data_IF_629428165607
#
_entry.id   IF_629428165607
#
_cell.length_a   1.000
_cell.length_b   1.000
_cell.length_c   1.000
_cell.angle_alpha   90.00
_cell.angle_beta   90.00
_cell.angle_gamma   90.00
#
_symmetry.space_group_name_H-M   'P 1'
#
loop_
_entity.id
_entity.type
_entity.pdbx_description
1 polymer ?
#
# COMPACT_ATOMS: atom_id res chain seq x y z
N UNK A 1 45.27 45.63 23.80
CA UNK A 1 44.97 46.33 22.31
C UNK A 1 44.47 45.14 21.79
N UNK A 2 43.05 45.01 21.47
CA UNK A 2 42.24 43.91 21.05
C UNK A 2 42.59 42.77 20.07
N UNK A 3 42.18 41.81 19.97
CA UNK A 3 42.42 40.44 18.57
C UNK A 3 41.17 39.14 18.97
N UNK A 4 40.17 39.73 18.72
CA UNK A 4 39.09 38.89 18.67
C UNK A 4 38.88 38.45 17.05
N UNK A 5 39.36 36.83 17.05
CA UNK A 5 39.24 36.17 15.67
C UNK A 5 37.91 36.06 15.65
N UNK A 6 37.13 36.42 14.88
CA UNK A 6 36.18 36.04 14.37
C UNK A 6 36.16 34.46 13.82
N UNK A 7 35.25 33.59 14.57
CA UNK A 7 35.04 32.73 13.77
C UNK A 7 33.93 32.29 12.73
N UNK A 8 33.92 32.35 11.84
CA UNK A 8 33.51 32.17 10.51
C UNK A 8 32.53 30.82 10.64
N UNK A 9 31.19 31.01 10.84
CA UNK A 9 29.98 29.83 10.75
C UNK A 9 30.25 29.52 9.15
N UNK A 10 30.74 28.31 8.65
CA UNK A 10 30.79 28.04 7.10
C UNK A 10 29.81 27.03 7.05
N UNK A 11 28.29 28.26 6.60
CA UNK A 11 27.21 27.06 6.01
C UNK A 11 27.58 26.94 4.61
N UNK A 12 27.85 25.39 4.75
CA UNK A 12 27.48 24.46 3.55
C UNK A 12 26.20 24.17 3.50
N UNK A 13 26.06 25.06 2.03
CA UNK A 13 25.10 24.79 1.47
C UNK A 13 24.37 23.25 1.06
N UNK A 14 24.22 22.57 1.81
CA UNK A 14 23.87 20.59 0.93
C UNK A 14 22.80 21.58 -0.13
N UNK A 15 23.07 21.52 -1.43
CA UNK A 15 22.54 21.12 -2.25
C UNK A 15 21.92 19.46 -2.38
N UNK A 16 20.26 19.76 -2.14
CA UNK A 16 20.03 18.33 -2.31
C UNK A 16 19.69 17.88 -3.75
N UNK A 17 20.30 17.67 -4.53
CA UNK A 17 19.94 17.22 -6.21
C UNK A 17 18.65 15.67 -5.47
N UNK A 18 17.66 16.21 -6.36
CA UNK A 18 17.13 15.42 -6.86
C UNK A 18 17.10 14.14 -7.67
N UNK A 19 16.86 12.48 -7.19
CA UNK A 19 17.42 11.08 -7.55
C UNK A 19 16.96 11.50 -9.32
N UNK A 20 16.13 11.86 -10.07
CA UNK A 20 15.95 12.35 -11.18
C UNK A 20 15.24 13.74 -11.37
N UNK A 21 15.15 13.91 -12.71
CA UNK A 21 14.66 15.21 -12.75
C UNK A 21 12.78 14.94 -13.50
N UNK A 22 12.32 14.18 -13.80
CA UNK A 22 11.17 13.56 -14.22
C UNK A 22 10.57 12.52 -13.35
N UNK A 23 10.99 12.11 -12.47
CA UNK A 23 10.44 10.79 -11.48
C UNK A 23 10.58 10.72 -9.73
N UNK A 24 9.70 10.64 -9.28
CA UNK A 24 10.29 10.27 -7.71
C UNK A 24 9.87 8.33 -7.29
N UNK A 25 11.22 7.99 -6.78
CA UNK A 25 10.89 6.88 -6.94
C UNK A 25 11.83 6.38 -5.43
N UNK A 26 11.55 5.01 -5.21
CA UNK A 26 12.33 4.33 -3.82
C UNK A 26 12.90 3.37 -5.15
N UNK A 27 14.52 3.50 -4.91
CA UNK A 27 14.89 2.04 -5.35
C UNK A 27 15.42 1.18 -3.96
N UNK A 28 15.26 -0.37 -3.94
CA UNK A 28 15.51 -0.95 -2.76
C UNK A 28 16.55 -2.13 -3.50
N UNK A 29 17.22 -2.38 -2.64
CA UNK A 29 18.46 -3.13 -3.29
C UNK A 29 18.94 -4.36 -1.85
N UNK A 30 18.82 -5.59 -2.63
CA UNK A 30 19.54 -6.84 -1.65
C UNK A 30 20.97 -7.67 -2.25
N UNK A 31 21.63 -7.15 -1.56
CA UNK A 31 22.66 -8.25 -2.14
C UNK A 31 22.45 -9.68 -1.68
N UNK A 32 22.59 -10.53 -2.47
CA UNK A 32 22.43 -11.99 -2.36
C UNK A 32 24.27 -12.66 -2.19
N UNK A 33 25.30 -12.04 -2.16
CA UNK A 33 26.73 -12.49 -2.31
C UNK A 33 27.06 -11.26 -1.68
N UNK A 34 28.51 -11.50 -1.27
CA UNK A 34 29.43 -10.36 -0.44
C UNK A 34 29.71 -9.14 -1.28
N UNK A 35 29.98 -9.71 -2.82
CA UNK A 35 30.41 -8.72 -3.46
C UNK A 35 29.22 -8.15 -4.00
N UNK A 36 28.05 -8.66 -3.77
CA UNK A 36 27.07 -7.80 -4.89
C UNK A 36 26.80 -8.13 -5.99
N UNK A 37 27.07 -9.39 -6.74
CA UNK A 37 27.01 -9.61 -8.19
C UNK A 37 25.72 -10.57 -8.63
N UNK A 38 25.15 -11.09 -7.01
CA UNK A 38 24.03 -11.69 -7.09
C UNK A 38 23.06 -10.38 -6.58
N UNK A 39 21.89 -10.28 -6.78
CA UNK A 39 21.17 -8.81 -6.56
C UNK A 39 19.55 -8.98 -6.33
N UNK A 40 18.82 -8.66 -5.78
CA UNK A 40 17.63 -8.38 -6.02
C UNK A 40 16.86 -7.13 -5.93
N UNK A 41 16.37 -6.29 -6.71
CA UNK A 41 16.08 -4.79 -7.08
C UNK A 41 14.86 -4.97 -7.30
N UNK A 42 13.44 -3.74 -6.76
CA UNK A 42 12.68 -3.36 -6.37
C UNK A 42 13.06 -1.77 -6.62
N UNK A 43 12.09 -1.34 -7.58
CA UNK A 43 11.82 -0.04 -7.64
C UNK A 43 10.02 -0.07 -7.67
N UNK A 44 10.22 1.21 -6.92
CA UNK A 44 8.63 1.62 -6.30
C UNK A 44 8.09 3.20 -6.97
N UNK A 45 7.71 3.47 -7.80
CA UNK A 45 7.83 4.79 -8.73
C UNK A 45 6.41 5.28 -8.00
N UNK A 46 6.04 7.24 -7.80
CA UNK A 46 5.19 7.45 -7.25
C UNK A 46 4.68 8.58 -7.96
N UNK A 47 3.11 8.82 -7.73
CA UNK A 47 2.51 10.45 -8.90
C UNK A 47 3.19 11.26 -7.97
N UNK A 48 2.58 12.67 -8.40
CA UNK A 48 2.97 14.19 -8.13
C UNK A 48 2.65 13.89 -6.29
N UNK A 49 1.58 13.27 -5.59
CA UNK A 49 1.08 13.38 -4.68
C UNK A 49 1.79 12.29 -3.54
N UNK A 50 2.84 11.38 -4.08
CA UNK A 50 3.51 10.70 -3.57
C UNK A 50 2.86 8.99 -2.92
N UNK A 51 1.95 9.08 -4.15
CA UNK A 51 1.11 7.48 -4.32
C UNK A 51 2.12 6.77 -5.20
N UNK A 52 2.35 5.39 -4.81
CA UNK A 52 2.23 4.32 -5.65
C UNK A 52 2.00 4.24 -7.32
N UNK A 53 2.42 4.40 -8.09
CA UNK A 53 2.15 4.31 -9.33
C UNK A 53 2.77 3.35 -10.18
N UNK A 54 3.35 2.83 -9.86
CA UNK A 54 4.41 1.37 -10.55
C UNK A 54 5.19 0.51 -9.57
N UNK A 55 5.11 -0.61 -9.64
CA UNK A 55 6.13 -1.54 -8.85
C UNK A 55 7.13 -2.30 -9.75
N UNK A 56 8.65 -1.93 -9.54
CA UNK A 56 9.28 -2.96 -11.00
C UNK A 56 9.90 -3.96 -10.08
N UNK A 57 9.85 -5.19 -10.16
CA UNK A 57 11.17 -6.20 -9.77
C UNK A 57 11.94 -6.32 -10.94
N UNK A 58 13.40 -5.68 -11.06
CA UNK A 58 14.08 -5.71 -11.74
C UNK A 58 14.74 -6.71 -12.18
N UNK A 59 15.05 -7.31 -13.66
CA UNK A 59 15.36 -8.63 -14.02
C UNK A 59 14.80 -9.81 -12.96
N UNK A 60 13.92 -9.68 -12.87
CA UNK A 60 13.81 -10.86 -11.84
C UNK A 60 12.84 -12.06 -12.11
N UNK A 61 12.37 -12.23 -13.67
CA UNK A 61 12.33 -13.21 -14.40
C UNK A 61 13.86 -14.17 -14.38
N UNK A 62 13.50 -15.46 -15.07
CA UNK A 62 14.87 -16.61 -14.86
C UNK A 62 15.17 -16.00 -16.30
N UNK A 63 14.46 -14.94 -17.18
CA UNK A 63 15.35 -14.69 -18.41
C UNK A 63 15.67 -12.92 -18.53
N UNK A 64 15.66 -12.57 -17.46
CA UNK A 64 16.10 -11.15 -17.23
C UNK A 64 15.00 -9.81 -17.28
N UNK A 65 13.83 -10.51 -17.98
CA UNK A 65 12.71 -9.17 -17.73
C UNK A 65 12.28 -8.79 -16.45
N UNK A 66 11.61 -7.63 -16.18
CA UNK A 66 11.28 -6.87 -15.21
C UNK A 66 10.01 -7.59 -14.81
N UNK A 67 10.04 -7.79 -13.77
CA UNK A 67 8.29 -8.06 -13.40
C UNK A 67 7.32 -6.30 -12.56
N UNK A 68 6.55 -6.01 -13.80
CA UNK A 68 5.79 -4.66 -13.67
C UNK A 68 4.73 -5.06 -13.07
N UNK A 69 4.37 -4.08 -12.07
CA UNK A 69 2.96 -3.79 -11.53
C UNK A 69 2.54 -2.55 -11.23
N UNK A 70 1.37 -1.80 -12.76
CA UNK A 70 0.86 -0.83 -12.36
C UNK A 70 -0.01 -0.81 -11.42
N UNK A 71 0.09 0.56 -10.31
CA UNK A 71 -1.00 0.82 -9.61
C UNK A 71 -1.93 2.08 -9.87
N UNK A 72 -3.06 1.79 -9.97
CA UNK A 72 -4.40 2.16 -10.15
C UNK A 72 -5.10 3.06 -9.29
N UNK A 73 -5.61 4.33 -9.00
CA UNK A 73 -6.92 4.83 -8.01
C UNK A 73 -7.55 5.29 -8.68
N UNK A 74 -9.14 5.06 -7.67
CA UNK A 74 -10.19 5.32 -8.16
C UNK A 74 -10.07 7.08 -8.03
N UNK A 75 -11.43 7.60 -8.78
CA UNK A 75 -11.83 9.21 -8.50
C UNK A 75 -11.52 9.42 -7.18
N UNK A 76 -11.65 9.25 -6.20
CA UNK A 76 -11.17 8.88 -4.59
C UNK A 76 -10.13 8.78 -4.08
N UNK A 77 -8.97 7.93 -5.05
CA UNK A 77 -7.61 8.01 -4.32
C UNK A 77 -7.49 6.96 -3.82
N UNK A 78 -8.25 5.80 -3.87
CA UNK A 78 -8.40 4.38 -3.30
C UNK A 78 -7.82 3.42 -4.45
N UNK A 79 -7.01 2.63 -3.86
CA UNK A 79 -6.69 0.99 -4.88
C UNK A 79 -7.25 0.47 -4.48
N UNK A 80 -8.52 0.61 -5.26
CA UNK A 80 -9.38 -0.70 -5.97
C UNK A 80 -9.15 -2.18 -6.40
N UNK A 81 -8.32 -1.60 -7.29
CA UNK A 81 -7.59 -2.77 -8.14
C UNK A 81 -6.56 -3.49 -7.18
N UNK A 82 -5.59 -4.37 -7.48
CA UNK A 82 -4.85 -5.12 -7.38
C UNK A 82 -4.25 -6.03 -8.32
N UNK A 83 -3.65 -5.51 -9.41
CA UNK A 83 -3.28 -5.86 -10.79
C UNK A 83 -2.23 -6.84 -10.52
N UNK A 84 -2.35 -8.25 -11.81
CA UNK A 84 -1.29 -9.02 -11.77
C UNK A 84 0.24 -8.32 -12.56
N UNK A 85 0.85 -8.87 -12.07
CA UNK A 85 2.33 -7.92 -12.53
C UNK A 85 2.60 -8.59 -13.96
N UNK A 86 3.15 -8.07 -15.05
CA UNK A 86 3.55 -8.68 -16.12
C UNK A 86 4.54 -8.72 -16.52
N UNK A 87 5.73 -9.18 -16.71
CA UNK A 87 6.97 -9.71 -17.95
C UNK A 87 7.52 -8.67 -18.56
N UNK A 88 8.11 -7.65 -18.78
CA UNK A 88 8.29 -6.97 -19.66
C UNK A 88 9.60 -6.55 -19.77
N UNK A 89 10.54 -6.58 -20.75
CA UNK A 89 11.87 -6.21 -21.45
C UNK A 89 12.83 -5.31 -20.36
N UNK A 90 13.52 -6.08 -19.76
CA UNK A 90 14.37 -4.77 -18.73
C UNK A 90 14.68 -3.51 -19.42
N UNK A 91 14.29 -2.43 -18.95
CA UNK A 91 14.51 -1.26 -19.05
C UNK A 91 15.56 -0.86 -18.20
N UNK A 92 16.59 -1.73 -16.90
CA UNK A 92 17.23 -1.32 -16.20
C UNK A 92 16.72 -0.38 -15.56
N UNK A 93 16.25 -0.60 -14.75
CA UNK A 93 15.41 0.16 -13.68
C UNK A 93 14.54 1.40 -14.07
N UNK A 94 14.55 1.84 -15.44
CA UNK A 94 13.60 2.66 -15.78
C UNK A 94 12.05 2.38 -15.42
N UNK A 95 11.13 3.52 -15.72
CA UNK A 95 9.88 3.74 -15.63
C UNK A 95 9.04 2.63 -16.85
N UNK A 96 8.32 1.80 -16.75
CA UNK A 96 7.69 1.42 -18.17
C UNK A 96 6.32 2.04 -18.17
N UNK A 97 6.75 3.10 -19.38
CA UNK A 97 5.57 4.00 -19.16
C UNK A 97 4.30 3.37 -20.21
N UNK A 98 4.64 2.33 -20.91
CA UNK A 98 3.64 1.38 -21.54
C UNK A 98 2.46 0.84 -20.74
N UNK A 99 2.94 0.10 -19.35
CA UNK A 99 2.15 -0.45 -18.53
C UNK A 99 1.86 0.43 -16.95
N UNK A 100 1.00 1.14 -17.13
CA UNK A 100 0.27 2.23 -16.45
C UNK A 100 -0.94 1.36 -15.96
N UNK A 101 -1.88 0.56 -16.20
CA UNK A 101 -3.25 0.42 -15.90
C UNK A 101 -3.01 -1.10 -16.25
N UNK A 102 -4.22 -1.41 -15.86
CA UNK A 102 -4.78 -3.23 -16.56
C UNK A 102 -5.05 -3.92 -17.35
N UNK A 103 -4.04 -2.98 -18.76
CA UNK A 103 -4.56 -3.52 -20.02
C UNK A 103 -3.33 -4.23 -20.15
N UNK A 104 -2.75 -4.15 -20.36
CA UNK A 104 -1.03 -4.69 -20.32
C UNK A 104 -1.21 -6.28 -20.17
N UNK A 105 -1.64 -6.23 -18.38
CA UNK A 105 -1.91 -7.52 -17.24
C UNK A 105 -3.13 -8.53 -18.56
N UNK A 106 -3.96 -7.85 -18.70
CA UNK A 106 -5.31 -8.82 -19.63
C UNK A 106 -4.37 -8.98 -20.79
N UNK A 107 -3.93 -8.63 -21.31
CA UNK A 107 -3.78 -8.99 -22.64
C UNK A 107 -2.45 -9.95 -22.51
N UNK A 108 -1.47 -9.81 -21.54
CA UNK A 108 -0.31 -10.58 -21.30
C UNK A 108 -0.95 -12.19 -20.89
N UNK A 109 -2.26 -12.07 -19.72
CA UNK A 109 -2.61 -13.12 -19.50
C UNK A 109 -3.70 -13.94 -20.21
N UNK A 110 -4.57 -13.20 -20.91
CA UNK A 110 -5.90 -13.01 -22.09
C UNK A 110 -7.03 -13.64 -21.34
N UNK A 111 -7.49 -12.16 -20.34
CA UNK A 111 -8.51 -12.47 -19.66
C UNK A 111 -9.25 -10.80 -19.95
N UNK A 112 -9.69 -10.63 -19.80
CA UNK A 112 -10.65 -9.35 -19.09
C UNK A 112 -10.61 -8.90 -17.77
N UNK A 113 -9.72 -9.34 -16.29
CA UNK A 113 -9.93 -9.40 -15.34
C UNK A 113 -8.91 -10.38 -14.96
N UNK A 114 -7.44 -9.33 -14.92
CA UNK A 114 -6.14 -9.98 -14.94
C UNK A 114 -5.93 -9.24 -13.43
N UNK A 115 -6.70 -9.01 -12.35
CA UNK A 115 -6.78 -8.61 -11.15
C UNK A 115 -7.56 -8.50 -9.79
N UNK A 116 -7.34 -8.47 -8.92
CA UNK A 116 -8.58 -8.28 -7.75
C UNK A 116 -9.06 -7.22 -7.59
N UNK A 117 -10.27 -7.24 -7.43
CA UNK A 117 -11.34 -5.68 -7.39
C UNK A 117 -12.05 -5.47 -6.06
N UNK A 118 -12.12 -4.66 -5.28
CA UNK A 118 -12.36 -4.38 -4.24
C UNK A 118 -14.08 -3.57 -4.59
N UNK A 119 -15.32 -3.87 -4.36
CA UNK A 119 -15.98 -2.73 -4.18
C UNK A 119 -16.34 -2.06 -3.33
N UNK A 120 -16.23 -0.64 -2.93
CA UNK A 120 -16.30 -0.16 -1.18
C UNK A 120 -17.87 0.61 -1.92
N UNK A 121 -17.88 0.72 -0.57
CA UNK A 121 -19.30 1.88 -0.12
C UNK A 121 -18.86 3.57 0.06
N UNK A 122 -19.83 4.15 -0.85
CA UNK A 122 -19.77 5.57 -0.97
C UNK A 122 -19.75 6.05 0.40
N UNK A 123 -19.22 5.71 1.38
CA UNK A 123 -18.70 6.22 2.93
C UNK A 123 -17.31 6.65 3.01
N UNK A 124 -17.42 7.91 4.07
CA UNK A 124 -16.17 8.20 4.56
C UNK A 124 -15.57 6.84 5.30
N UNK A 125 -16.20 5.58 5.91
CA UNK A 125 -15.35 4.61 6.57
C UNK A 125 -14.83 3.61 5.50
N UNK A 126 -14.82 3.85 3.95
CA UNK A 126 -14.59 2.63 2.49
C UNK A 126 -14.27 1.76 3.27
N UNK A 127 -15.81 1.06 3.26
CA UNK A 127 -15.64 -0.44 3.86
C UNK A 127 -16.19 -1.42 2.52
N UNK A 128 -15.60 -2.36 2.60
CA UNK A 128 -15.71 -3.56 0.96
C UNK A 128 -16.79 -3.75 1.11
N UNK A 129 -17.40 -3.42 0.23
CA UNK A 129 -18.38 -4.43 0.26
C UNK A 129 -18.53 -5.56 -0.28
N UNK A 130 -17.68 -6.05 -0.59
CA UNK A 130 -17.31 -7.07 -1.60
C UNK A 130 -15.79 -7.06 -2.48
N UNK A 131 -15.60 -8.53 -2.86
CA UNK A 131 -14.04 -8.63 -3.42
C UNK A 131 -14.01 -9.58 -4.53
N UNK A 132 -13.92 -9.30 -5.60
CA UNK A 132 -13.60 -9.74 -7.07
C UNK A 132 -12.32 -10.37 -6.97
N UNK A 133 -12.00 -11.89 -7.59
CA UNK A 133 -10.76 -12.77 -7.79
C UNK A 133 -10.11 -12.27 -9.22
N UNK A 134 -8.93 -12.59 -9.60
CA UNK A 134 -8.30 -12.99 -11.17
C UNK A 134 -9.00 -13.78 -12.03
N UNK A 135 -9.67 -13.37 -13.04
CA UNK A 135 -10.22 -14.35 -14.14
C UNK A 135 -11.29 -14.21 -14.40
N UNK A 136 -12.01 -14.50 -15.57
CA UNK A 136 -12.99 -13.80 -16.57
C UNK A 136 -14.23 -14.12 -15.62
N UNK A 137 -14.25 -15.67 -15.04
CA UNK A 137 -15.58 -15.86 -14.27
C UNK A 137 -15.77 -14.78 -12.87
N UNK A 138 -14.91 -14.61 -12.26
CA UNK A 138 -14.65 -14.10 -11.01
C UNK A 138 -14.53 -12.79 -11.11
N UNK A 139 -14.33 -12.34 -12.49
CA UNK A 139 -14.97 -10.52 -12.53
C UNK A 139 -16.10 -10.09 -11.16
N UNK A 140 -15.80 -8.86 -11.09
CA UNK A 140 -17.00 -8.11 -10.40
C UNK A 140 -18.60 -8.31 -10.35
N UNK A 141 -18.86 -8.44 -11.84
CA UNK A 141 -19.81 -8.53 -12.25
C UNK A 141 -20.45 -10.14 -12.23
N UNK A 142 -19.79 -10.77 -12.47
CA UNK A 142 -19.21 -12.44 -12.64
C UNK A 142 -20.21 -13.07 -11.47
N UNK A 143 -20.58 -12.56 -10.60
CA UNK A 143 -21.19 -13.48 -9.27
C UNK A 143 -20.35 -13.82 -8.19
N UNK A 144 -19.21 -14.16 -8.48
CA UNK A 144 -18.47 -14.92 -8.02
C UNK A 144 -17.24 -14.34 -6.81
N UNK A 145 -17.96 -13.54 -6.10
CA UNK A 145 -17.12 -12.38 -5.51
C UNK A 145 -17.68 -13.34 -3.60
N UNK A 146 -16.43 -12.70 -3.23
CA UNK A 146 -16.36 -12.35 -1.50
C UNK A 146 -17.47 -11.34 -1.12
N UNK A 147 -18.30 -11.69 -0.09
CA UNK A 147 -19.19 -10.33 0.06
C UNK A 147 -19.21 -10.56 1.78
N UNK A 148 -19.10 -8.46 2.16
CA UNK A 148 -19.08 -8.62 3.28
C UNK A 148 -20.23 -7.76 3.79
N UNK A 149 -20.53 -8.38 5.20
CA UNK A 149 -21.83 -7.80 5.80
C UNK A 149 -21.03 -7.03 7.20
N UNK A 150 -21.56 -5.57 7.27
CA UNK A 150 -21.54 -4.68 8.50
C UNK A 150 -22.58 -5.07 9.05
N UNK A 151 -22.77 -5.60 10.44
CA UNK A 151 -23.75 -5.70 10.71
C UNK A 151 -23.70 -4.68 12.62
N UNK A 152 -24.79 -4.68 13.15
CA UNK A 152 -24.35 -4.04 14.81
C UNK A 152 -25.04 -5.04 15.55
N UNK A 153 -25.21 -4.95 16.33
CA UNK A 153 -25.93 -5.82 17.81
C UNK A 153 -27.20 -4.97 17.95
N UNK A 154 -27.94 -5.64 17.47
CA UNK A 154 -29.72 -5.32 17.89
C UNK A 154 -29.76 -5.25 20.25
N UNK A 155 -30.38 -4.81 20.06
CA UNK A 155 -31.25 -4.87 21.33
C UNK A 155 -30.94 -5.63 22.44
N UNK A 156 -31.99 -6.67 21.20
CA UNK A 156 -31.48 -8.33 22.03
C UNK A 156 -30.90 -9.17 21.87
N UNK A 157 -29.02 -9.00 21.33
CA UNK A 157 -27.99 -9.63 21.20
C UNK A 157 -26.86 -9.68 22.13
N UNK A 158 -26.72 -8.61 22.87
CA UNK A 158 -26.35 -8.30 24.28
C UNK A 158 -27.03 -8.20 25.14
N UNK A 159 -26.53 -8.99 26.16
CA UNK A 159 -27.12 -9.14 27.81
C UNK A 159 -26.33 -7.96 28.33
N UNK A 160 -27.16 -6.64 29.30
CA UNK A 160 -26.52 -5.98 29.64
C UNK A 160 -27.06 -6.48 31.49
N UNK A 161 -25.99 -6.78 32.04
CA UNK A 161 -25.81 -7.06 33.36
C UNK A 161 -25.13 -5.96 34.48
N UNK A 162 -26.28 -5.60 35.47
CA UNK A 162 -26.20 -4.40 36.38
C UNK A 162 -26.07 -4.81 37.39
N UNK A 163 -25.31 -4.92 38.58
CA UNK A 163 -24.83 -5.50 39.83
C UNK A 163 -25.50 -3.91 40.76
N UNK A 164 -26.46 -4.07 41.32
CA UNK A 164 -26.24 -3.03 42.37
C UNK A 164 -25.54 -3.74 43.89
N UNK A 165 -24.62 -2.58 43.89
CA UNK A 165 -24.04 -3.09 45.73
C UNK A 165 -24.68 -1.81 46.70
N UNK A 166 -25.67 -2.53 48.27
CA UNK A 166 -25.79 -1.90 48.86
C UNK A 166 -24.86 -1.96 50.12
N UNK A 167 -24.10 -1.05 50.50
CA UNK A 167 -23.43 -1.24 51.69
C UNK A 167 -24.05 -0.57 52.59
N UNK A 168 -23.83 -1.74 53.47
CA UNK A 168 -24.35 -1.54 54.97
C UNK A 168 -23.42 -1.27 55.77
N UNK A 169 -23.06 -0.69 56.87
CA UNK A 169 -22.01 -0.23 57.70
C UNK A 169 -22.65 -0.97 59.02
N UNK A 170 -22.07 -2.26 59.29
CA UNK A 170 -21.85 -3.15 60.53
C UNK A 170 -20.78 -2.59 60.96
N UNK A 171 -21.12 -2.16 62.28
CA UNK A 171 -20.56 -1.58 63.57
C UNK A 171 -20.83 -0.13 63.93
N UNK A 172 -21.68 -0.20 65.15
CA UNK A 172 -21.57 0.83 66.19
C UNK A 172 -20.74 -0.13 67.13
N UNK A 173 -19.74 0.64 67.10
CA UNK A 173 -18.53 0.50 68.15
C UNK A 173 -18.99 0.91 69.47
N UNK A 174 -19.52 0.30 70.72
CA UNK A 174 -19.64 0.51 71.58
C UNK A 174 -18.64 0.70 72.61
N UNK A 175 -17.65 1.55 72.55
CA UNK A 175 -16.54 2.07 73.46
C UNK A 175 -16.94 2.36 74.38
N UNK A 176 -18.05 2.05 75.94
CA UNK A 176 -17.29 2.54 76.97
C UNK A 176 -16.16 2.56 77.79
#
# INVERSE_FOLDING_TARGET
MKKIQLIGLLFTAMTAYAQSTTENYIHSKTCLSGDCSKKTETITYFDGLGRPKQIISVKATTTGKDLVTPITYDGFGRQVKDILPVPANSLNSAIHTGIVNETAANSYYGTANAYTEKEIENSPLDRVLQVAQPGDPWKMSGGHTQKFKYETNLGSEVKKFITNTVTTTVGTDKKT
#
